data_IF_960580921152
#
_entry.id   IF_960580921152
#
_cell.length_a   1.000
_cell.length_b   1.000
_cell.length_c   1.000
_cell.angle_alpha   90.00
_cell.angle_beta   90.00
_cell.angle_gamma   90.00
#
_symmetry.space_group_name_H-M   'P 1'
#
loop_
_entity.id
_entity.type
_entity.pdbx_description
1 polymer ?
#
# COMPACT_ATOMS: atom_id res chain seq x y z
N UNK A 1 4.72 -9.18 -7.42
CA UNK A 1 4.54 -9.80 -6.31
C UNK A 1 5.29 -9.90 -5.13
N UNK A 2 7.03 -10.47 -6.00
CA UNK A 2 7.82 -10.51 -4.95
C UNK A 2 9.28 -9.51 -4.82
N UNK A 3 9.07 -8.49 -6.10
CA UNK A 3 10.23 -7.17 -5.78
C UNK A 3 10.02 -6.00 -5.97
N UNK A 4 8.33 -5.99 -6.10
CA UNK A 4 7.65 -4.29 -6.01
C UNK A 4 7.56 -4.07 -7.36
N UNK A 5 8.44 -4.38 -8.01
CA UNK A 5 8.60 -4.25 -9.40
C UNK A 5 7.12 -4.26 -10.36
N UNK A 6 6.49 -3.42 -11.38
CA UNK A 6 5.38 -3.56 -12.16
C UNK A 6 5.46 -3.68 -13.35
N UNK A 7 7.43 -3.80 -14.09
CA UNK A 7 7.24 -3.96 -15.08
C UNK A 7 7.74 -5.86 -15.55
N UNK A 8 7.22 -6.31 -16.45
CA UNK A 8 7.73 -7.96 -16.90
C UNK A 8 9.07 -7.60 -16.81
N UNK A 9 9.61 -8.86 -16.69
CA UNK A 9 11.46 -8.95 -16.49
C UNK A 9 11.78 -10.26 -17.44
N UNK A 10 12.53 -10.45 -18.76
CA UNK A 10 12.84 -11.29 -19.74
C UNK A 10 13.22 -12.45 -18.31
N UNK A 11 13.50 -13.91 -18.87
CA UNK A 11 14.30 -14.60 -18.22
C UNK A 11 15.04 -15.12 -19.20
N UNK A 12 16.85 -15.54 -18.15
CA UNK A 12 17.53 -16.02 -19.44
C UNK A 12 18.02 -17.28 -18.59
N UNK A 13 18.79 -17.61 -19.26
CA UNK A 13 19.79 -19.04 -18.85
C UNK A 13 20.85 -18.46 -18.57
N UNK A 14 22.01 -17.26 -18.79
CA UNK A 14 22.91 -17.18 -18.55
C UNK A 14 23.45 -16.79 -17.11
N UNK A 15 24.20 -17.45 -16.29
CA UNK A 15 24.72 -17.53 -15.01
C UNK A 15 25.16 -16.35 -14.14
N UNK A 16 24.02 -15.94 -13.03
CA UNK A 16 24.88 -14.63 -12.16
C UNK A 16 25.39 -14.93 -11.41
N UNK A 17 26.01 -13.46 -10.77
CA UNK A 17 26.68 -13.60 -9.92
C UNK A 17 25.82 -14.00 -8.67
N UNK A 18 26.84 -14.14 -7.28
CA UNK A 18 25.88 -14.90 -5.97
C UNK A 18 25.22 -13.93 -5.44
N UNK A 19 25.98 -13.13 -5.17
CA UNK A 19 24.91 -12.01 -4.59
C UNK A 19 23.86 -10.69 -4.96
N UNK A 20 23.89 -11.03 -6.45
CA UNK A 20 23.05 -10.57 -7.16
C UNK A 20 21.75 -10.25 -6.51
N UNK A 21 20.76 -8.83 -6.12
CA UNK A 21 19.63 -9.00 -5.74
C UNK A 21 18.50 -9.98 -6.16
N UNK A 22 17.39 -10.19 -6.11
CA UNK A 22 16.49 -11.15 -6.06
C UNK A 22 15.80 -10.49 -7.63
N UNK A 23 15.88 -9.76 -7.58
CA UNK A 23 15.01 -8.83 -9.20
C UNK A 23 16.02 -9.01 -10.86
N UNK A 24 17.44 -9.19 -10.12
CA UNK A 24 18.30 -9.59 -11.38
C UNK A 24 18.97 -10.79 -11.58
N UNK A 25 18.08 -11.63 -10.75
CA UNK A 25 18.46 -13.21 -11.04
C UNK A 25 17.57 -13.46 -12.00
N UNK A 26 18.23 -13.16 -13.12
CA UNK A 26 16.73 -13.47 -14.44
C UNK A 26 16.86 -15.23 -14.82
N UNK A 27 17.82 -16.00 -14.14
CA UNK A 27 17.70 -17.50 -14.20
C UNK A 27 16.78 -18.10 -13.72
N UNK A 28 16.04 -17.13 -12.77
CA UNK A 28 15.36 -17.56 -11.48
C UNK A 28 13.97 -17.65 -11.64
N UNK A 29 12.89 -18.40 -11.54
CA UNK A 29 11.03 -17.93 -11.72
C UNK A 29 11.12 -18.34 -10.34
N UNK A 30 10.05 -17.44 -9.55
CA UNK A 30 9.98 -17.62 -8.27
C UNK A 30 8.07 -18.22 -8.10
N UNK A 31 8.04 -18.85 -6.77
CA UNK A 31 7.06 -19.24 -6.51
C UNK A 31 5.83 -18.19 -6.78
N UNK A 32 4.84 -18.51 -6.97
CA UNK A 32 3.56 -16.97 -6.88
C UNK A 32 3.75 -15.96 -8.20
N UNK A 33 4.59 -16.25 -9.01
CA UNK A 33 4.77 -14.81 -9.91
C UNK A 33 3.89 -15.40 -11.08
N UNK A 34 3.84 -14.75 -12.30
CA UNK A 34 3.14 -15.21 -13.10
C UNK A 34 4.15 -15.31 -14.68
N UNK A 35 3.58 -16.14 -15.55
CA UNK A 35 4.47 -15.47 -16.92
C UNK A 35 3.32 -14.74 -17.41
N UNK A 36 3.62 -13.73 -18.08
CA UNK A 36 3.02 -13.27 -18.95
C UNK A 36 2.88 -13.31 -20.17
N UNK A 37 3.84 -14.02 -20.90
CA UNK A 37 4.56 -14.60 -22.43
C UNK A 37 5.34 -15.53 -22.49
N UNK A 38 5.36 -16.53 -23.24
CA UNK A 38 6.45 -17.61 -23.75
C UNK A 38 6.01 -18.47 -23.25
N UNK A 39 7.35 -19.63 -23.17
CA UNK A 39 7.22 -20.83 -22.66
C UNK A 39 8.65 -21.10 -22.14
N UNK A 40 8.41 -21.79 -21.03
CA UNK A 40 10.08 -22.50 -20.83
C UNK A 40 10.43 -23.31 -20.04
N UNK A 41 11.45 -24.49 -19.76
CA UNK A 41 11.99 -25.42 -19.07
C UNK A 41 13.08 -25.28 -17.87
N UNK A 42 12.58 -25.46 -16.76
CA UNK A 42 13.62 -25.60 -15.81
C UNK A 42 13.46 -26.61 -14.72
N UNK A 43 14.52 -25.96 -13.48
CA UNK A 43 14.51 -27.20 -12.33
C UNK A 43 13.95 -27.16 -11.10
N UNK A 44 12.91 -27.69 -10.36
CA UNK A 44 12.88 -27.12 -9.49
C UNK A 44 13.82 -27.04 -8.13
N UNK A 45 14.43 -25.81 -7.95
CA UNK A 45 15.85 -25.86 -6.80
C UNK A 45 14.76 -25.28 -5.55
N UNK A 46 13.70 -25.22 -5.18
CA UNK A 46 13.24 -25.24 -3.83
C UNK A 46 12.08 -25.34 -3.56
N UNK A 47 11.52 -25.70 -2.86
CA UNK A 47 9.74 -25.66 -2.33
C UNK A 47 9.64 -25.57 -0.94
N UNK A 48 7.67 -25.37 -0.63
CA UNK A 48 7.30 -25.04 0.54
C UNK A 48 8.20 -23.97 0.88
N UNK A 49 8.33 -23.90 2.22
CA UNK A 49 9.06 -23.02 3.36
C UNK A 49 10.73 -23.01 2.62
N UNK A 50 11.07 -23.01 1.80
CA UNK A 50 12.33 -23.24 1.42
C UNK A 50 12.45 -21.87 0.21
N UNK A 51 11.25 -22.00 -0.51
CA UNK A 51 11.17 -20.80 -1.08
C UNK A 51 10.80 -19.22 -0.89
N UNK A 52 11.28 -18.48 -1.64
CA UNK A 52 11.42 -16.82 -1.00
C UNK A 52 10.16 -16.08 -0.38
N UNK A 53 8.82 -17.10 -1.45
CA UNK A 53 7.73 -16.43 -0.85
C UNK A 53 7.55 -17.52 0.71
N UNK A 54 7.58 -18.61 0.73
CA UNK A 54 7.84 -19.23 1.85
C UNK A 54 8.32 -18.81 2.85
N UNK A 55 10.14 -17.98 2.66
CA UNK A 55 10.29 -17.46 3.74
C UNK A 55 10.08 -16.21 3.97
N UNK A 56 9.57 -15.69 3.64
CA UNK A 56 8.69 -14.35 3.51
C UNK A 56 7.43 -14.62 4.49
N UNK A 57 6.71 -15.51 4.33
CA UNK A 57 5.20 -16.54 5.21
C UNK A 57 5.94 -17.00 6.19
N UNK A 58 7.31 -17.38 6.50
CA UNK A 58 7.67 -17.78 7.85
C UNK A 58 8.08 -16.64 8.55
N UNK A 59 8.79 -15.44 7.96
CA UNK A 59 9.24 -14.16 8.90
C UNK A 59 8.06 -13.53 9.09
N UNK A 60 6.68 -13.52 8.60
CA UNK A 60 5.57 -12.36 8.63
C UNK A 60 4.74 -13.96 9.76
N UNK A 61 4.84 -14.54 9.90
CA UNK A 61 3.91 -15.64 11.19
C UNK A 61 5.01 -15.85 11.94
N UNK A 62 6.11 -15.16 12.50
CA UNK A 62 6.92 -15.15 13.60
C UNK A 62 6.80 -13.57 14.32
N UNK A 63 5.94 -13.22 13.68
CA UNK A 63 5.91 -11.69 14.59
C UNK A 63 5.15 -11.84 15.40
N UNK A 64 5.67 -11.31 16.54
CA UNK A 64 4.42 -11.67 17.42
C UNK A 64 3.91 -10.12 17.58
N UNK A 65 2.41 -10.59 18.12
CA UNK A 65 1.83 -9.47 18.45
C UNK A 65 1.78 -8.15 19.59
N UNK A 66 2.24 -7.17 19.70
CA UNK A 66 2.73 -6.72 20.62
C UNK A 66 0.90 -6.03 20.97
N UNK A 67 1.14 -6.12 22.48
CA UNK A 67 0.11 -5.26 23.21
C UNK A 67 -0.01 -3.92 23.17
N UNK A 68 -0.95 -3.24 22.73
CA UNK A 68 -1.18 -1.51 22.64
C UNK A 68 -0.93 -0.77 24.08
N UNK A 69 -0.32 0.47 23.87
CA UNK A 69 0.00 1.22 25.25
C UNK A 69 -1.17 1.08 26.67
N UNK A 70 -2.58 1.86 25.83
CA UNK A 70 -3.48 1.64 26.26
C UNK A 70 -4.00 0.44 27.25
N UNK A 71 -3.82 -1.14 26.71
CA UNK A 71 -4.04 -2.13 26.86
C UNK A 71 -2.95 -2.38 28.02
N UNK A 72 -1.60 -1.69 27.79
CA UNK A 72 -1.00 -1.92 28.94
C UNK A 72 -1.02 -1.16 29.85
N UNK A 73 -1.22 0.04 30.19
CA UNK A 73 -1.56 0.96 31.04
C UNK A 73 -2.72 0.29 31.92
N UNK A 74 -3.76 -0.23 31.16
CA UNK A 74 -5.21 -0.58 31.68
C UNK A 74 -4.96 -2.13 32.58
N UNK A 75 -4.20 -2.61 32.22
CA UNK A 75 -3.63 -4.11 32.74
C UNK A 75 -2.78 -3.07 34.14
N UNK A 76 -1.83 -2.29 33.86
CA UNK A 76 -0.83 -1.68 35.21
C UNK A 76 -2.54 -1.11 36.00
N UNK A 77 -3.28 -0.47 35.49
CA UNK A 77 -4.33 0.08 36.57
C UNK A 77 -5.08 -0.75 37.27
N UNK A 78 -5.44 -1.56 36.99
CA UNK A 78 -6.12 -2.65 36.95
C UNK A 78 -5.44 -3.68 38.13
N UNK A 79 -4.13 -4.08 37.65
CA UNK A 79 -3.39 -4.53 39.10
C UNK A 79 -3.28 -3.74 40.55
N UNK A 80 -2.77 -2.22 40.25
CA UNK A 80 -3.15 -0.95 41.17
C UNK A 80 -3.80 -1.35 42.07
N UNK A 81 -5.54 -1.15 40.96
CA UNK A 81 -6.72 -1.42 41.57
C UNK A 81 -7.28 -2.42 42.64
N UNK A 82 -6.57 -3.70 41.82
CA UNK A 82 -7.22 -4.37 42.65
C UNK A 82 -6.64 -4.54 44.37
N UNK A 83 -4.94 -4.60 44.09
CA UNK A 83 -4.47 -4.31 45.20
C UNK A 83 -4.84 -3.44 46.49
N UNK A 84 -4.64 -2.46 45.80
CA UNK A 84 -5.56 -1.47 47.02
C UNK A 84 -6.96 -1.75 47.19
N UNK A 85 -8.32 -2.34 46.54
CA UNK A 85 -9.16 -3.09 47.09
C UNK A 85 -8.77 -4.20 48.00
N UNK A 86 -7.76 -4.91 47.53
CA UNK A 86 -7.29 -6.52 48.76
C UNK A 86 -7.08 -5.80 50.10
N UNK A 87 -6.09 -4.77 49.85
CA UNK A 87 -5.40 -3.94 51.21
C UNK A 87 -6.41 -3.44 52.15
N UNK A 88 -7.74 -2.69 51.56
CA UNK A 88 -8.61 -1.64 52.75
C UNK A 88 -9.72 -3.05 52.57
N UNK A 89 -9.93 -4.35 51.90
CA UNK A 89 -10.98 -5.06 52.06
C UNK A 89 -10.27 -5.78 53.42
N UNK A 90 -8.91 -6.08 53.28
CA UNK A 90 -8.37 -7.01 54.60
C UNK A 90 -7.92 -6.20 55.62
N UNK A 91 -8.20 -4.79 55.62
CA UNK A 91 -7.88 -3.73 56.50
C UNK A 91 -9.53 -3.54 57.49
N UNK A 92 -9.96 -3.64 56.62
CA UNK A 92 -11.43 -3.11 57.24
C UNK A 92 -11.96 -4.71 58.09
N UNK A 93 -11.70 -5.43 57.03
CA UNK A 93 -11.62 -7.05 58.35
C UNK A 93 -11.08 -7.29 58.93
N UNK A 94 -9.92 -6.99 59.73
CA UNK A 94 -9.06 -7.13 60.51
C UNK A 94 -9.34 -6.12 61.59
N UNK A 95 -9.76 -4.43 61.50
CA UNK A 95 -10.24 -3.93 61.78
C UNK A 95 -11.46 -3.75 62.81
N UNK A 96 -12.24 -4.44 61.90
CA UNK A 96 -13.94 -5.08 62.36
C UNK A 96 -13.41 -6.12 63.28
N UNK A 97 -13.06 -7.04 63.17
CA UNK A 97 -12.46 -8.14 63.98
C UNK A 97 -11.08 -8.08 65.14
N UNK A 98 -10.64 -7.29 65.39
CA UNK A 98 -9.20 -6.87 65.80
C UNK A 98 -9.81 -5.90 66.45
N UNK A 99 -9.98 -4.90 66.57
CA UNK A 99 -10.57 -3.89 67.22
C UNK A 99 -12.22 -3.54 67.60
N UNK A 100 -13.37 -3.54 66.76
CA UNK A 100 -14.83 -3.82 67.34
C UNK A 100 -15.30 -4.66 67.76
N UNK A 101 -14.55 -5.88 67.39
CA UNK A 101 -15.08 -7.39 68.25
C UNK A 101 -16.47 -7.68 67.44
N UNK A 102 -16.22 -7.23 66.46
CA UNK A 102 -17.62 -7.69 65.06
C UNK A 102 -17.36 -9.49 64.70
N UNK A 103 -18.81 -10.16 64.75
CA UNK A 103 -18.03 -11.87 64.08
C UNK A 103 -17.47 -11.42 62.90
N UNK A 104 -16.67 -12.63 62.88
CA UNK A 104 -15.62 -12.57 61.41
C UNK A 104 -16.45 -12.80 60.58
N UNK A 105 -17.89 -14.06 60.59
CA UNK A 105 -18.31 -13.97 59.39
C UNK A 105 -19.49 -12.58 58.62
N UNK A 106 -19.53 -11.63 59.52
CA UNK A 106 -20.30 -10.57 59.18
C UNK A 106 -19.33 -9.70 59.02
N UNK A 107 -18.10 -9.12 59.28
CA UNK A 107 -16.71 -8.96 58.51
C UNK A 107 -16.62 -9.18 57.13
N UNK A 108 -16.29 -10.66 57.06
CA UNK A 108 -16.37 -11.08 55.53
C UNK A 108 -17.42 -11.24 54.26
N UNK A 109 -18.41 -11.04 55.08
CA UNK A 109 -19.49 -10.65 53.97
C UNK A 109 -19.29 -9.70 53.78
N UNK A 110 -19.13 -8.54 54.57
CA UNK A 110 -18.83 -6.67 54.19
C UNK A 110 -17.71 -6.65 53.56
N UNK A 111 -16.01 -7.20 53.75
CA UNK A 111 -15.67 -7.27 52.78
C UNK A 111 -15.13 -7.84 51.66
N UNK A 112 -15.76 -9.28 51.38
CA UNK A 112 -16.03 -9.41 49.78
C UNK A 112 -17.15 -8.41 49.15
N UNK A 113 -18.36 -8.17 50.05
CA UNK A 113 -19.05 -6.59 49.07
C UNK A 113 -18.37 -5.54 49.13
N UNK A 114 -17.63 -4.92 49.57
CA UNK A 114 -17.02 -3.85 49.38
C UNK A 114 -15.96 -4.21 48.42
N UNK A 115 -15.35 -6.01 47.91
CA UNK A 115 -14.52 -5.74 46.81
C UNK A 115 -15.50 -5.52 45.46
N UNK A 116 -16.48 -6.43 45.47
CA UNK A 116 -17.04 -6.29 44.59
C UNK A 116 -18.13 -5.24 44.08
N UNK A 117 -18.19 -4.12 45.17
CA UNK A 117 -18.62 -3.08 44.40
C UNK A 117 -17.60 -1.93 44.18
N UNK A 118 -16.60 -2.88 44.43
CA UNK A 118 -15.46 -1.39 44.05
C UNK A 118 -14.80 -2.00 42.81
N UNK A 119 -15.02 -3.22 42.02
CA UNK A 119 -14.39 -3.40 40.95
C UNK A 119 -14.59 -2.73 39.84
N UNK A 120 -14.52 -2.20 38.72
CA UNK A 120 -15.15 -1.25 37.79
C UNK A 120 -15.41 -2.22 36.38
N UNK A 121 -16.28 -2.94 36.10
CA UNK A 121 -16.59 -3.82 35.97
C UNK A 121 -17.11 -3.15 34.34
N UNK A 122 -17.31 -1.85 34.15
CA UNK A 122 -17.80 -0.94 32.93
C UNK A 122 -16.79 -0.23 32.78
N UNK A 123 -15.41 -0.60 32.57
CA UNK A 123 -14.58 -0.22 32.31
C UNK A 123 -14.26 -0.81 30.82
N UNK A 124 -14.24 -1.85 30.57
CA UNK A 124 -13.58 -2.56 29.34
C UNK A 124 -14.98 -2.46 28.56
N UNK A 125 -15.94 -2.47 28.81
CA UNK A 125 -17.28 -1.75 27.66
C UNK A 125 -17.02 -0.67 27.62
N UNK A 126 -17.08 0.62 28.14
CA UNK A 126 -16.75 2.14 27.67
C UNK A 126 -15.77 2.09 27.40
N UNK A 127 -14.66 0.99 27.02
CA UNK A 127 -13.29 1.09 26.31
C UNK A 127 -13.74 0.84 24.77
N UNK A 128 -14.05 -0.10 24.76
CA UNK A 128 -14.73 -1.14 23.61
C UNK A 128 -15.30 0.12 22.25
N UNK A 129 -16.58 0.16 23.07
CA UNK A 129 -17.70 1.48 22.50
C UNK A 129 -16.94 2.59 22.07
N UNK A 130 -16.00 3.40 22.89
CA UNK A 130 -15.10 4.34 22.16
C UNK A 130 -14.55 3.96 21.20
N UNK A 131 -14.14 2.62 21.10
CA UNK A 131 -12.60 2.30 20.20
C UNK A 131 -13.89 1.85 19.01
N UNK A 132 -14.94 1.41 19.29
CA UNK A 132 -15.75 1.01 17.98
C UNK A 132 -16.04 2.43 17.50
N UNK A 133 -16.55 3.54 17.87
CA UNK A 133 -16.69 4.76 17.34
C UNK A 133 -15.72 5.38 16.85
N UNK A 134 -14.73 5.18 17.34
CA UNK A 134 -13.08 5.42 16.39
C UNK A 134 -13.07 5.21 15.60
N UNK A 135 -13.29 3.46 15.39
CA UNK A 135 -13.04 2.88 13.76
C UNK A 135 -14.14 3.08 12.82
N UNK A 136 -15.47 3.39 12.90
CA UNK A 136 -16.39 3.70 12.54
C UNK A 136 -16.40 5.27 11.59
N UNK A 137 -15.58 6.25 12.24
CA UNK A 137 -15.11 7.29 12.12
C UNK A 137 -13.63 7.50 10.87
N UNK A 138 -13.16 6.47 11.59
CA UNK A 138 -11.92 5.93 10.37
C UNK A 138 -12.73 5.28 8.97
N UNK A 139 -13.14 4.67 9.21
CA UNK A 139 -13.56 3.85 7.93
C UNK A 139 -14.75 4.75 6.93
N UNK A 140 -15.56 5.93 7.67
CA UNK A 140 -15.81 7.12 7.12
C UNK A 140 -14.87 7.82 5.95
N UNK A 141 -13.44 7.56 6.35
CA UNK A 141 -12.37 8.66 5.56
C UNK A 141 -11.40 7.23 4.57
N UNK A 142 -11.88 6.36 4.83
CA UNK A 142 -11.41 5.37 3.92
C UNK A 142 -10.37 4.47 4.44
N UNK A 143 -10.55 4.64 5.96
CA UNK A 143 -9.68 3.71 6.82
C UNK A 143 -10.13 2.88 7.46
N UNK A 144 -9.91 1.18 6.79
CA UNK A 144 -10.41 0.24 7.37
C UNK A 144 -9.82 -0.36 8.43
N UNK A 145 -10.06 -0.26 9.41
CA UNK A 145 -9.18 -1.04 10.96
C UNK A 145 -9.76 -2.60 11.14
N UNK A 146 -8.54 -3.08 10.96
CA UNK A 146 -8.80 -5.11 11.58
C UNK A 146 -9.23 -5.43 12.57
N UNK A 147 -8.25 -4.63 13.67
CA UNK A 147 -8.20 -4.67 14.81
C UNK A 147 -8.86 -3.91 15.85
N UNK A 148 -9.65 -3.12 16.64
CA UNK A 148 -9.45 -2.28 17.57
C UNK A 148 -8.83 -1.99 18.14
N UNK A 149 -7.70 -2.49 18.54
CA UNK A 149 -6.82 -1.78 19.37
C UNK A 149 -5.93 -0.73 18.47
N UNK A 150 -5.81 -0.70 17.21
CA UNK A 150 -5.17 -0.49 16.19
C UNK A 150 -5.72 1.15 16.06
N UNK A 151 -6.27 1.25 16.50
CA UNK A 151 -6.71 3.39 16.70
C UNK A 151 -6.12 3.72 17.67
N UNK A 152 -5.73 2.80 18.67
CA UNK A 152 -4.36 3.59 19.46
C UNK A 152 -3.71 3.88 19.10
N UNK A 153 -2.71 2.90 18.30
CA UNK A 153 -1.74 2.78 17.72
C UNK A 153 -1.51 3.83 16.81
N UNK A 154 -2.15 4.19 16.25
CA UNK A 154 -2.26 4.82 14.94
C UNK A 154 -2.22 6.38 15.71
N UNK A 155 -2.63 6.64 16.74
CA UNK A 155 -2.77 8.08 17.41
C UNK A 155 -1.29 8.27 17.93
N UNK A 156 -0.20 7.21 18.00
CA UNK A 156 0.72 7.45 18.92
C UNK A 156 2.02 7.22 17.68
N UNK A 157 1.73 6.95 16.51
CA UNK A 157 2.81 6.98 15.64
C UNK A 157 3.32 8.18 15.21
N UNK A 158 4.82 7.47 15.56
CA UNK A 158 6.00 8.90 14.98
C UNK A 158 6.47 8.72 14.10
N UNK A 159 6.72 7.38 13.26
CA UNK A 159 7.59 6.94 12.35
C UNK A 159 6.13 6.40 11.03
N UNK A 160 5.88 6.76 9.87
CA UNK A 160 5.48 5.84 8.79
C UNK A 160 6.27 5.57 8.14
N UNK A 161 6.57 4.49 7.84
CA UNK A 161 6.89 3.74 6.77
C UNK A 161 5.64 3.23 5.55
N UNK A 162 6.35 3.65 4.33
CA UNK A 162 5.09 3.91 3.33
C UNK A 162 5.88 3.06 2.32
N UNK A 163 5.42 2.12 1.62
CA UNK A 163 5.95 1.68 0.25
C UNK A 163 5.53 3.17 -1.06
N UNK A 164 6.22 3.36 -2.35
CA UNK A 164 6.60 4.35 -3.11
C UNK A 164 5.33 3.72 -3.84
N UNK A 165 5.55 2.58 -4.49
CA UNK A 165 4.58 1.93 -5.87
C UNK A 165 3.26 1.52 -5.41
N UNK A 166 2.15 2.33 -6.05
CA UNK A 166 0.94 1.79 -5.40
C UNK A 166 0.15 2.67 -4.40
N UNK A 167 1.47 3.28 -3.36
CA UNK A 167 0.48 4.19 -1.97
C UNK A 167 1.06 5.39 -2.28
N UNK A 168 2.35 6.08 -2.65
CA UNK A 168 3.22 7.27 -2.70
C UNK A 168 2.16 8.03 -4.00
N UNK A 169 2.75 6.99 -5.37
CA UNK A 169 2.55 6.82 -6.68
C UNK A 169 0.78 5.84 -7.07
N UNK A 170 0.41 6.46 -8.20
CA UNK A 170 -0.74 6.34 -8.61
C UNK A 170 -0.22 4.52 -9.39
N UNK A 171 0.91 4.52 -9.82
CA UNK A 171 1.57 3.16 -10.19
C UNK A 171 0.70 3.50 -11.97
N UNK A 172 0.85 4.52 -11.92
CA UNK A 172 0.41 5.00 -13.54
C UNK A 172 1.52 5.95 -14.19
N UNK A 173 2.21 5.28 -15.05
CA UNK A 173 2.98 6.03 -16.15
C UNK A 173 2.73 7.02 -16.98
N UNK A 174 3.50 7.90 -16.63
CA UNK A 174 2.99 9.41 -16.87
C UNK A 174 4.28 10.31 -17.86
N UNK A 175 4.29 10.36 -19.32
CA UNK A 175 5.22 11.86 -19.72
C UNK A 175 5.29 12.96 -18.96
N UNK A 176 6.33 13.13 -18.25
CA UNK A 176 6.76 14.43 -17.62
C UNK A 176 7.31 15.23 -18.65
N UNK A 177 7.98 15.11 -19.54
CA UNK A 177 9.27 15.98 -20.74
C UNK A 177 9.26 15.67 -21.68
N UNK A 178 9.13 16.22 -22.83
CA UNK A 178 9.15 15.73 -23.95
C UNK A 178 10.15 16.86 -24.91
N UNK A 179 11.58 16.82 -25.18
CA UNK A 179 13.20 17.10 -25.42
C UNK A 179 12.90 17.09 -26.66
N UNK A 180 12.78 17.93 -27.33
CA UNK A 180 13.88 17.73 -29.17
C UNK A 180 14.48 19.20 -28.69
N UNK A 181 15.22 19.64 -30.33
CA UNK A 181 16.53 20.38 -30.70
C UNK A 181 15.68 21.41 -30.27
N UNK A 182 13.75 22.17 -30.52
CA UNK A 182 13.34 23.28 -30.40
C UNK A 182 12.76 23.52 -29.22
N UNK A 183 13.07 22.45 -27.69
CA UNK A 183 12.59 23.13 -26.56
C UNK A 183 12.18 21.72 -25.73
N UNK A 184 12.48 21.93 -24.22
CA UNK A 184 11.95 21.65 -23.29
C UNK A 184 10.76 21.20 -22.58
N UNK A 185 10.10 20.51 -23.24
CA UNK A 185 8.58 20.75 -23.25
C UNK A 185 7.90 19.86 -21.78
N UNK A 186 7.48 20.50 -21.30
CA UNK A 186 6.72 20.40 -19.85
C UNK A 186 5.35 19.89 -19.56
N UNK A 187 5.11 18.53 -19.49
CA UNK A 187 3.88 18.11 -19.54
C UNK A 187 2.98 18.25 -18.15
N UNK A 188 1.89 18.98 -18.05
CA UNK A 188 0.67 18.28 -17.03
C UNK A 188 -0.08 17.43 -16.63
N UNK A 189 -0.76 17.25 -15.59
CA UNK A 189 -1.67 15.94 -15.15
C UNK A 189 -0.59 15.11 -14.55
N UNK A 190 -1.52 14.00 -14.46
CA UNK A 190 -1.26 12.84 -13.43
C UNK A 190 -1.96 11.39 -14.04
N UNK A 191 -1.43 10.58 -14.25
CA UNK A 191 -2.36 9.39 -14.64
C UNK A 191 -2.62 9.36 -16.14
N UNK A 192 -3.68 8.58 -16.62
CA UNK A 192 -3.79 8.25 -17.78
C UNK A 192 -5.15 9.32 -18.42
N UNK A 193 -5.35 10.32 -17.54
CA UNK A 193 -6.48 11.14 -18.21
C UNK A 193 -5.27 12.31 -19.37
N UNK A 194 -5.79 11.89 -20.68
CA UNK A 194 -5.71 13.19 -21.58
C UNK A 194 -5.89 14.73 -21.46
N UNK A 195 -6.40 15.10 -20.25
CA UNK A 195 -6.62 16.47 -20.05
C UNK A 195 -5.18 16.82 -19.44
N UNK A 196 -4.54 17.29 -20.54
CA UNK A 196 -3.46 18.04 -19.45
C UNK A 196 -3.00 19.56 -20.77
N UNK A 197 -1.91 20.39 -20.01
CA UNK A 197 -1.59 21.39 -20.59
C UNK A 197 0.60 20.75 -21.40
N UNK A 198 0.84 21.87 -22.07
CA UNK A 198 1.85 21.63 -22.27
C UNK A 198 3.11 23.15 -21.86
N UNK A 199 3.48 23.27 -21.84
CA UNK A 199 4.72 24.12 -20.96
C UNK A 199 5.91 24.19 -21.77
N UNK A 200 6.20 25.52 -22.37
CA UNK A 200 7.91 25.65 -22.50
C UNK A 200 8.79 26.61 -21.56
N UNK A 201 9.43 26.74 -21.40
CA UNK A 201 10.14 27.64 -19.94
C UNK A 201 9.32 28.32 -18.68
N UNK A 202 8.36 26.93 -18.40
CA UNK A 202 7.63 27.45 -17.39
C UNK A 202 6.09 28.52 -17.60
N UNK A 203 5.73 28.59 -19.35
CA UNK A 203 4.66 29.17 -19.71
C UNK A 203 3.95 28.29 -20.77
N UNK A 204 2.61 27.90 -20.58
CA UNK A 204 1.59 27.48 -21.55
C UNK A 204 1.78 27.39 -23.06
N UNK A 205 1.90 26.71 -23.76
CA UNK A 205 2.30 26.71 -25.40
C UNK A 205 0.81 26.03 -26.14
N UNK A 206 0.48 26.41 -27.10
CA UNK A 206 0.00 25.84 -28.30
C UNK A 206 0.82 24.68 -29.19
N UNK A 207 0.12 23.56 -28.80
CA UNK A 207 1.29 22.73 -29.39
C UNK A 207 1.68 22.95 -30.81
N UNK A 208 0.69 23.27 -31.86
CA UNK A 208 0.00 23.45 -32.90
C UNK A 208 1.59 24.47 -33.83
N UNK A 209 1.65 25.26 -32.93
CA UNK A 209 3.33 26.39 -32.71
C UNK A 209 4.26 25.70 -32.80
N UNK A 210 4.31 24.42 -32.83
CA UNK A 210 5.91 23.38 -32.39
C UNK A 210 5.60 22.20 -33.21
N UNK A 211 6.28 22.31 -34.49
CA UNK A 211 6.17 21.13 -35.56
C UNK A 211 6.62 20.33 -35.43
N UNK A 212 8.20 20.44 -34.52
CA UNK A 212 8.33 19.16 -34.01
C UNK A 212 8.31 18.56 -32.81
N UNK A 213 7.64 19.03 -31.80
CA UNK A 213 6.66 18.35 -30.86
C UNK A 213 5.78 17.46 -31.23
N UNK A 214 4.77 18.22 -32.12
CA UNK A 214 3.74 17.17 -32.67
C UNK A 214 4.31 16.04 -33.33
N UNK A 215 5.36 15.78 -34.52
CA UNK A 215 6.03 14.76 -35.13
C UNK A 215 6.29 13.66 -33.97
N UNK A 216 7.30 13.69 -33.05
CA UNK A 216 7.36 13.10 -31.68
C UNK A 216 6.34 13.01 -31.51
N UNK A 217 5.22 13.67 -31.26
CA UNK A 217 3.84 13.08 -30.31
C UNK A 217 2.98 12.14 -31.29
N UNK A 218 3.06 12.54 -32.51
CA UNK A 218 2.94 11.82 -33.96
C UNK A 218 3.25 10.49 -33.78
N UNK A 219 4.72 10.14 -33.48
CA UNK A 219 5.41 9.13 -33.31
C UNK A 219 5.01 8.28 -32.37
N UNK A 220 5.01 9.13 -30.45
CA UNK A 220 4.34 8.17 -29.68
C UNK A 220 3.03 7.70 -30.23
N UNK A 221 2.01 8.14 -31.05
CA UNK A 221 0.79 7.77 -31.21
C UNK A 221 0.81 6.78 -31.50
N UNK A 222 1.62 6.68 -32.82
CA UNK A 222 1.03 6.00 -34.36
C UNK A 222 2.38 4.21 -34.23
N UNK A 223 3.70 4.96 -33.40
CA UNK A 223 4.68 3.70 -32.66
C UNK A 223 4.15 2.68 -31.58
N UNK A 224 2.66 2.50 -31.33
CA UNK A 224 2.38 2.34 -29.93
C UNK A 224 1.42 1.23 -29.81
N UNK A 225 1.34 0.03 -29.53
CA UNK A 225 0.41 -0.99 -29.46
C UNK A 225 -0.53 -0.67 -28.18
N UNK A 226 -0.67 0.08 -27.42
CA UNK A 226 -1.38 0.43 -26.53
C UNK A 226 -2.76 1.06 -26.73
N UNK A 227 -4.13 0.77 -26.23
CA UNK A 227 -5.14 1.06 -26.29
C UNK A 227 -5.68 2.24 -24.89
N UNK A 228 -6.44 3.35 -25.36
CA UNK A 228 -6.83 4.17 -24.56
C UNK A 228 -8.55 3.89 -24.35
N UNK A 229 -9.05 3.72 -23.28
CA UNK A 229 -10.52 3.57 -22.82
C UNK A 229 -10.74 4.39 -21.84
N UNK A 230 -12.44 4.48 -21.74
CA UNK A 230 -13.18 5.73 -20.93
C UNK A 230 -14.14 4.52 -20.33
N UNK A 231 -13.68 4.29 -19.19
CA UNK A 231 -15.00 3.11 -18.33
C UNK A 231 -15.24 4.16 -17.45
N UNK A 232 -16.79 4.02 -17.21
CA UNK A 232 -17.31 5.10 -15.89
C UNK A 232 -16.68 6.10 -15.61
N UNK A 233 -16.42 7.09 -16.68
CA UNK A 233 -15.79 8.13 -16.60
C UNK A 233 -14.31 8.43 -15.86
N UNK A 234 -13.74 6.88 -15.74
CA UNK A 234 -11.80 7.01 -15.91
C UNK A 234 -11.45 6.58 -16.75
N UNK A 235 -10.28 6.95 -17.25
CA UNK A 235 -9.27 6.29 -18.48
C UNK A 235 -8.34 5.43 -17.61
N UNK A 236 -8.75 4.13 -19.12
CA UNK A 236 -8.10 3.15 -18.78
C UNK A 236 -7.02 2.54 -19.74
N UNK A 237 -5.88 2.54 -19.39
CA UNK A 237 -4.44 2.10 -20.50
C UNK A 237 -4.97 0.22 -20.70
N UNK A 238 -4.90 -0.02 -21.68
CA UNK A 238 -4.84 -1.10 -22.20
C UNK A 238 -3.32 -2.17 -23.24
N UNK A 239 -2.53 -2.40 -22.51
CA UNK A 239 -1.11 -2.98 -23.13
C UNK A 239 0.28 -2.42 -21.91
N UNK A 240 1.00 -2.05 -22.63
CA UNK A 240 2.24 -1.49 -21.84
C UNK A 240 1.89 -0.24 -20.87
N UNK A 241 2.07 0.02 -19.66
CA UNK A 241 2.28 1.26 -18.86
C UNK A 241 2.95 2.28 -19.81
N UNK A 242 4.44 1.92 -20.40
CA UNK A 242 4.96 3.15 -20.65
C UNK A 242 4.29 3.33 -22.55
N UNK A 243 3.88 2.27 -22.58
CA UNK A 243 3.20 2.83 -24.09
C UNK A 243 2.01 3.62 -23.86
N UNK A 244 1.22 3.60 -23.47
CA UNK A 244 0.03 4.26 -22.63
C UNK A 244 0.44 5.60 -22.35
N UNK A 245 1.39 5.46 -21.47
CA UNK A 245 1.82 7.05 -21.34
C UNK A 245 1.89 7.80 -22.01
N UNK A 246 2.70 7.38 -23.14
CA UNK A 246 3.03 7.57 -25.07
C UNK A 246 1.98 8.59 -25.57
N UNK A 247 1.02 7.75 -25.23
CA UNK A 247 -0.35 7.88 -26.40
C UNK A 247 -0.75 8.87 -25.51
N UNK A 248 -1.45 8.75 -24.25
CA UNK A 248 -1.96 10.09 -23.44
C UNK A 248 -1.18 11.33 -23.45
N UNK A 249 0.66 11.11 -23.79
CA UNK A 249 1.18 12.18 -23.88
C UNK A 249 0.89 12.94 -25.36
N UNK A 250 0.22 11.96 -26.68
CA UNK A 250 -0.36 12.70 -28.26
C UNK A 250 -1.06 12.97 -27.66
N UNK A 251 -2.08 12.45 -27.09
CA UNK A 251 -3.31 13.13 -26.92
C UNK A 251 -3.39 14.53 -25.99
N UNK A 252 -2.52 14.97 -25.23
CA UNK A 252 -2.44 16.33 -24.30
C UNK A 252 -1.43 17.19 -25.50
N UNK A 253 -0.90 16.42 -26.49
CA UNK A 253 -0.75 17.81 -27.58
C UNK A 253 -1.93 17.87 -28.77
N UNK A 254 -2.81 17.63 -29.01
CA UNK A 254 -3.88 17.82 -29.05
C UNK A 254 -4.05 16.87 -30.38
N UNK A 255 -3.81 15.62 -30.53
CA UNK A 255 -3.22 14.57 -31.41
C UNK A 255 -4.52 13.87 -31.10
N UNK A 256 -5.64 13.64 -32.35
CA UNK A 256 -7.42 12.84 -32.19
C UNK A 256 -6.73 11.62 -33.16
N UNK A 257 -6.56 10.73 -31.97
CA UNK A 257 -5.81 9.09 -32.56
C UNK A 257 -6.48 8.69 -33.82
N UNK A 258 -8.02 8.16 -33.70
CA UNK A 258 -8.95 7.96 -35.30
C UNK A 258 -8.15 8.60 -36.52
N UNK A 259 -8.15 10.11 -37.01
CA UNK A 259 -7.42 10.98 -37.83
C UNK A 259 -5.60 10.54 -37.90
N UNK A 260 -5.16 10.52 -36.87
CA UNK A 260 -3.84 10.19 -37.50
C UNK A 260 -3.52 8.58 -37.60
N UNK A 261 -4.13 7.44 -37.31
CA UNK A 261 -4.10 6.20 -37.63
C UNK A 261 -4.93 6.29 -39.09
N UNK A 262 -5.90 6.92 -39.77
CA UNK A 262 -6.47 6.81 -40.51
C UNK A 262 -5.28 7.41 -42.16
N UNK A 263 -4.66 8.49 -41.13
CA UNK A 263 -4.12 9.33 -42.20
C UNK A 263 -2.35 8.79 -42.51
N UNK A 264 -1.89 8.05 -41.11
CA UNK A 264 -1.12 6.99 -41.48
C UNK A 264 -1.29 5.63 -41.01
N UNK A 265 -1.76 5.08 -42.16
CA UNK A 265 -2.41 3.08 -41.77
C UNK A 265 -0.81 2.40 -41.72
N UNK A 266 -1.01 2.01 -40.73
CA UNK A 266 -0.21 1.02 -39.92
C UNK A 266 0.05 0.12 -41.16
N UNK A 267 1.02 -0.64 -42.03
CA UNK A 267 1.14 -1.38 -42.98
C UNK A 267 1.74 -2.91 -42.55
N UNK A 268 2.86 -2.77 -41.83
CA UNK A 268 4.07 -3.19 -40.85
C UNK A 268 3.92 -2.71 -40.06
N UNK A 269 4.78 -3.93 -38.95
CA UNK A 269 5.00 -3.66 -37.29
C UNK A 269 7.32 -4.47 -37.38
N UNK A 270 8.07 -3.51 -36.66
CA UNK A 270 8.89 -4.71 -36.06
C UNK A 270 8.51 -4.12 -35.03
N UNK A 271 8.62 -5.65 -34.05
CA UNK A 271 8.22 -5.25 -32.74
C UNK A 271 9.76 -5.25 -31.78
N UNK A 272 9.41 -4.52 -31.11
CA UNK A 272 10.18 -4.20 -29.88
C UNK A 272 10.81 -5.72 -29.19
N UNK A 273 12.32 -5.78 -29.89
CA UNK A 273 13.29 -6.36 -29.14
C UNK A 273 14.60 -6.48 -27.99
N UNK A 274 14.53 -6.47 -26.83
CA UNK A 274 15.07 -6.47 -26.27
C UNK A 274 16.79 -6.03 -26.48
N UNK A 275 17.06 -6.89 -27.36
CA UNK A 275 19.17 -6.92 -28.26
C UNK A 275 18.85 -5.66 -28.93
N UNK A 276 17.81 -5.51 -29.99
CA UNK A 276 17.76 -4.17 -30.78
C UNK A 276 17.44 -2.51 -30.20
N UNK A 277 17.45 -2.53 -28.73
CA UNK A 277 17.73 -1.27 -28.32
C UNK A 277 18.78 -0.13 -28.53
#
# INVERSE_FOLDING_TARGET
VLTGESVAVEKGTEPVKPDVALGDRYGMAYSGTLVTYGQGMGVVVETGVGTEIGRISSLVAGVEQLTTPLLRQMSQFGRWLTAAIIAISIGTFAFGVLVRDYMAVQMFLAAVGLAVAAIPEGLPAIMTITLAIGVQRMAGRNAIIRRLPAVETLGSVSVICTDKTGTLTRNEMTVRIITTTSGRFELSGSGYDPHGGISLAKREILPEEYPLLLDVSRAMVLCNDASLDRDDGNWQVHGDPMEGALLVAGLKAGLDMETEIRTYPRTDLIPFESEHR
#
